data_IF_459274807975
#
_entry.id   IF_459274807975
#
_cell.length_a   1.000
_cell.length_b   1.000
_cell.length_c   1.000
_cell.angle_alpha   90.00
_cell.angle_beta   90.00
_cell.angle_gamma   90.00
#
_symmetry.space_group_name_H-M   'P 1'
#
loop_
_entity.id
_entity.type
_entity.pdbx_description
1 polymer ?
#
# COMPACT_ATOMS: atom_id res chain seq x y z
N UNK A 1 7.31 0.98 0.63
CA UNK A 1 7.43 2.74 0.17
C UNK A 1 9.17 2.95 -0.21
N UNK A 2 9.94 3.24 0.44
CA UNK A 2 11.48 3.64 0.30
C UNK A 2 12.47 2.15 -0.67
N UNK A 3 12.49 1.08 0.15
CA UNK A 3 12.46 0.06 -0.82
C UNK A 3 12.22 -0.35 -2.65
N UNK A 4 11.07 0.01 -2.49
CA UNK A 4 10.18 -0.29 -3.96
C UNK A 4 10.32 -1.55 -4.21
N UNK A 5 10.13 -2.43 -3.22
CA UNK A 5 9.57 -4.11 -3.36
C UNK A 5 8.38 -4.23 -2.71
N UNK A 6 7.91 -5.01 -3.46
CA UNK A 6 6.47 -5.87 -3.37
C UNK A 6 6.50 -6.95 -3.85
N UNK A 7 7.29 -7.77 -3.62
CA UNK A 7 7.48 -9.16 -3.60
C UNK A 7 8.52 -9.84 -3.22
N UNK A 8 8.26 -11.11 -2.89
CA UNK A 8 7.35 -11.27 -2.28
C UNK A 8 6.40 -10.21 -1.38
N UNK A 9 4.61 -10.80 -1.01
CA UNK A 9 3.97 -9.97 -0.53
C UNK A 9 4.35 -10.86 1.27
N UNK A 10 4.41 -9.74 1.73
CA UNK A 10 3.60 -10.04 3.56
C UNK A 10 2.35 -10.17 3.54
N UNK A 11 1.79 -9.67 2.94
CA UNK A 11 -0.17 -9.67 2.89
C UNK A 11 -0.64 -9.22 1.54
N UNK A 12 -1.00 -10.19 0.74
CA UNK A 12 -1.51 -9.88 -0.69
C UNK A 12 -2.28 -8.46 -0.96
N UNK A 13 -2.12 -7.96 -1.76
CA UNK A 13 -3.14 -6.38 -1.95
C UNK A 13 -4.76 -7.09 -2.09
N UNK A 14 -4.84 -8.40 -2.70
CA UNK A 14 -5.95 -8.41 -3.04
C UNK A 14 -7.48 -9.02 -1.66
N UNK A 15 -6.07 -9.34 -0.47
CA UNK A 15 -6.95 -9.40 0.81
C UNK A 15 -6.99 -8.36 1.32
N UNK A 16 -6.59 -7.24 1.46
CA UNK A 16 -6.28 -5.87 2.22
C UNK A 16 -7.51 -5.60 1.18
N UNK A 17 -7.76 -5.49 0.36
CA UNK A 17 -9.24 -4.75 -0.76
C UNK A 17 -10.28 -5.36 -0.25
N UNK A 18 -10.76 -6.63 0.39
CA UNK A 18 -11.42 -7.33 0.80
C UNK A 18 -11.89 -7.38 2.12
N UNK A 19 -11.11 -6.73 3.05
CA UNK A 19 -10.81 -6.77 4.50
C UNK A 19 -11.53 -5.15 4.43
N UNK A 20 -10.66 -4.36 3.73
CA UNK A 20 -11.41 -2.86 3.73
C UNK A 20 -12.87 -3.07 2.95
N UNK A 21 -13.06 -3.84 2.39
CA UNK A 21 -14.36 -3.81 1.45
C UNK A 21 -15.33 -4.11 2.75
N UNK A 22 -15.06 -5.25 3.04
CA UNK A 22 -16.07 -6.06 4.33
C UNK A 22 -16.23 -4.61 5.60
N UNK A 23 -15.31 -3.95 5.87
CA UNK A 23 -15.32 -2.83 7.35
C UNK A 23 -16.02 -1.85 6.54
N UNK A 24 -15.66 -1.40 5.36
CA UNK A 24 -16.86 -0.02 4.97
C UNK A 24 -18.05 -0.88 4.66
N UNK A 25 -18.04 -1.70 4.08
CA UNK A 25 -19.80 -2.26 4.34
C UNK A 25 -20.57 -2.46 5.64
N UNK A 26 -20.02 -2.62 6.37
CA UNK A 26 -20.61 -2.67 7.39
C UNK A 26 -20.71 -2.00 8.18
N UNK A 27 -19.76 -0.80 8.16
CA UNK A 27 -19.87 1.00 8.63
C UNK A 27 -21.04 1.53 7.91
N UNK A 28 -21.47 1.28 6.94
CA UNK A 28 -22.81 1.62 6.18
C UNK A 28 -23.98 0.86 6.51
N UNK A 29 -24.15 -0.30 7.01
CA UNK A 29 -25.27 -1.25 7.44
C UNK A 29 -25.22 -0.23 9.37
N UNK A 30 -24.32 0.04 9.70
CA UNK A 30 -24.55 0.67 10.97
C UNK A 30 -24.40 2.19 11.17
N UNK A 31 -24.40 2.58 9.71
CA UNK A 31 -25.00 4.37 9.65
C UNK A 31 -23.21 5.47 10.26
N UNK A 32 -21.95 4.47 10.11
CA UNK A 32 -21.22 5.14 10.70
C UNK A 32 -20.00 5.28 9.34
N UNK A 33 -19.95 7.10 9.13
CA UNK A 33 -19.47 7.44 8.06
C UNK A 33 -17.63 6.86 7.84
N UNK A 34 -17.39 6.25 7.24
CA UNK A 34 -16.28 5.44 7.01
C UNK A 34 -15.04 6.21 5.82
N UNK A 35 -15.05 7.65 5.81
CA UNK A 35 -14.51 8.33 5.20
C UNK A 35 -13.28 7.85 4.22
N UNK A 36 -12.19 7.56 5.52
CA UNK A 36 -10.81 7.47 5.48
C UNK A 36 -10.70 6.00 4.53
N UNK A 37 -10.99 5.03 5.38
CA UNK A 37 -11.12 3.67 4.74
C UNK A 37 -12.06 3.48 3.37
N UNK A 38 -13.13 4.15 3.12
CA UNK A 38 -13.52 4.93 1.82
C UNK A 38 -12.74 5.14 0.59
N UNK A 39 -11.80 6.33 0.93
CA UNK A 39 -10.75 6.82 0.23
C UNK A 39 -9.67 5.56 0.11
N UNK A 40 -9.43 4.92 1.15
CA UNK A 40 -8.36 3.57 0.79
C UNK A 40 -8.78 2.92 0.01
N UNK A 41 -10.32 2.22 -0.03
CA UNK A 41 -11.05 1.38 -0.41
C UNK A 41 -10.69 1.80 -2.16
N UNK A 42 -11.13 3.09 -2.87
CA UNK A 42 -11.13 3.41 -4.01
C UNK A 42 -8.75 3.30 -4.66
N UNK A 43 -8.08 3.99 -3.49
CA UNK A 43 -7.07 3.21 -4.27
C UNK A 43 -6.55 2.07 -4.35
N UNK A 44 -7.00 0.72 -3.45
CA UNK A 44 -7.11 -0.17 -3.59
C UNK A 44 -7.62 -0.96 -4.57
N UNK A 45 -9.07 -0.13 -4.88
CA UNK A 45 -9.53 -1.05 -6.22
C UNK A 45 -9.02 -0.14 -7.41
N UNK A 46 -8.63 0.78 -7.61
CA UNK A 46 -7.65 1.40 -8.85
C UNK A 46 -6.06 0.58 -8.80
N UNK A 47 -5.31 -0.30 -8.04
CA UNK A 47 -4.39 -0.74 -7.87
C UNK A 47 -4.45 -2.46 -7.88
N UNK A 48 -6.02 -2.48 -7.99
CA UNK A 48 -6.41 -4.29 -8.22
C UNK A 48 -6.70 -4.20 -10.06
N UNK A 49 -7.16 -3.16 -10.48
CA UNK A 49 -7.17 -2.98 -12.18
C UNK A 49 -5.72 -2.79 -12.82
N UNK A 50 -5.19 -2.33 -12.04
CA UNK A 50 -3.47 -2.51 -12.32
C UNK A 50 -2.70 -4.01 -12.48
N UNK A 51 -4.17 -4.91 -11.89
CA UNK A 51 -3.30 -6.07 -12.53
C UNK A 51 -2.55 -6.47 -10.73
N UNK A 52 -2.61 -5.62 -9.51
CA UNK A 52 -1.59 -5.48 -8.14
C UNK A 52 -1.84 -6.57 -7.43
N UNK A 53 -2.86 -7.77 -7.48
CA UNK A 53 -3.42 -8.14 -6.30
C UNK A 53 -2.57 -9.12 -5.47
N UNK A 54 -1.64 -9.66 -6.45
CA UNK A 54 -1.23 -11.05 -5.74
C UNK A 54 0.38 -10.13 -5.26
N UNK A 55 0.87 -8.34 -4.95
CA UNK A 55 1.66 -7.67 -4.64
C UNK A 55 1.46 -7.49 -3.74
N UNK A 56 2.35 -7.54 -2.39
CA UNK A 56 2.10 -6.78 -1.13
C UNK A 56 1.22 -5.96 -1.19
N UNK A 57 0.40 -5.52 -0.21
CA UNK A 57 -0.92 -4.44 0.23
C UNK A 57 -0.67 -3.21 0.33
N UNK A 58 0.60 -2.64 0.17
CA UNK A 58 1.40 -1.67 0.10
C UNK A 58 1.48 -1.07 -0.94
N UNK A 59 1.46 -1.68 -2.21
CA UNK A 59 1.44 -2.25 -3.64
C UNK A 59 1.01 -1.06 -4.29
N UNK A 60 -0.85 -0.23 -3.95
CA UNK A 60 -1.08 0.56 -4.28
C UNK A 60 -0.42 2.15 -4.17
N UNK A 61 0.76 2.29 -3.56
CA UNK A 61 1.57 3.57 -3.17
C UNK A 61 2.23 3.99 -4.96
N UNK A 62 2.58 2.70 -5.61
CA UNK A 62 2.53 2.88 -7.40
C UNK A 62 2.23 3.60 -7.88
N UNK A 63 0.46 3.89 -7.52
CA UNK A 63 -0.49 5.01 -8.50
C UNK A 63 0.10 6.69 -7.86
N UNK A 64 -0.04 7.26 -6.77
CA UNK A 64 0.92 8.55 -6.97
C UNK A 64 1.95 8.78 -7.68
N UNK A 65 3.15 7.61 -8.14
CA UNK A 65 4.22 7.55 -8.47
C UNK A 65 3.78 7.46 -9.73
N UNK A 66 3.41 6.52 -10.59
CA UNK A 66 2.98 6.64 -11.70
C UNK A 66 2.09 8.41 -12.49
N UNK A 67 1.29 8.43 -11.25
CA UNK A 67 0.31 10.33 -11.62
C UNK A 67 1.24 11.23 -11.19
N UNK A 68 2.49 11.16 -11.12
CA UNK A 68 3.15 12.24 -10.40
C UNK A 68 4.56 11.88 -11.87
N UNK A 69 4.42 10.97 -12.49
CA UNK A 69 5.36 10.42 -13.37
C UNK A 69 6.58 10.62 -12.95
N UNK A 70 7.49 10.24 -11.64
CA UNK A 70 8.31 9.24 -10.89
C UNK A 70 8.66 8.41 -10.36
N UNK A 71 9.77 8.29 -10.59
CA UNK A 71 10.60 6.78 -10.09
C UNK A 71 11.01 6.61 -8.77
N UNK A 72 10.47 6.09 -7.73
CA UNK A 72 11.22 5.40 -6.77
C UNK A 72 11.48 4.64 -6.29
N UNK A 73 12.65 4.50 -5.17
CA UNK A 73 13.56 3.23 -4.42
C UNK A 73 14.81 3.11 -4.40
N UNK A 74 14.96 3.36 -2.80
CA UNK A 74 16.33 3.17 -2.35
C UNK A 74 16.50 1.64 -2.68
N UNK A 75 18.46 1.82 -2.82
CA UNK A 75 19.10 0.46 -2.73
C UNK A 75 18.60 0.08 -1.25
N UNK A 76 18.29 -1.10 -1.15
CA UNK A 76 18.43 -1.62 0.74
C UNK A 76 19.86 -1.63 1.36
N UNK A 77 20.85 -1.66 0.52
CA UNK A 77 22.13 -1.27 0.59
C UNK A 77 22.52 0.35 1.51
N UNK A 78 21.63 0.86 0.63
CA UNK A 78 21.97 2.11 1.11
C UNK A 78 21.00 2.43 2.52
N UNK A 79 19.75 2.08 2.60
CA UNK A 79 19.14 1.97 3.45
C UNK A 79 19.76 1.31 5.06
N UNK A 80 20.64 0.33 4.53
CA UNK A 80 21.36 -0.47 5.98
C UNK A 80 22.40 0.32 6.29
N UNK A 81 22.96 1.13 5.23
CA UNK A 81 24.09 2.03 5.94
C UNK A 81 23.51 3.21 6.42
N UNK A 82 22.84 4.09 6.15
CA UNK A 82 21.92 4.97 6.91
C UNK A 82 21.19 4.33 8.52
N UNK A 83 20.70 3.53 8.15
CA UNK A 83 20.14 2.57 9.47
C UNK A 83 20.77 2.37 10.55
N UNK A 84 22.21 1.85 9.83
CA UNK A 84 23.18 1.63 10.92
C UNK A 84 24.49 2.72 11.39
N UNK A 85 24.56 3.97 10.62
CA UNK A 85 24.68 5.08 11.26
C UNK A 85 23.93 5.87 12.12
N UNK A 86 23.12 5.95 11.97
CA UNK A 86 21.60 6.24 13.08
C UNK A 86 21.50 5.64 14.10
N UNK A 87 22.09 4.35 14.53
CA UNK A 87 21.95 3.80 15.75
C UNK A 87 22.77 3.58 16.79
N UNK A 88 21.99 4.17 17.72
CA UNK A 88 23.06 4.98 18.79
C UNK A 88 23.81 3.57 19.46
N UNK A 89 24.86 3.74 20.07
CA UNK A 89 25.64 2.79 20.46
C UNK A 89 25.56 2.44 22.10
#
# INVERSE_FOLDING_TARGET
FLPGTYDPPSFALKLGHKDVSLATALGREMGVPMRLANLALAELTEALAHGWGDKDSSSYMLLPLERAGVKTGVPLEKLREVIEQDTPS
#
